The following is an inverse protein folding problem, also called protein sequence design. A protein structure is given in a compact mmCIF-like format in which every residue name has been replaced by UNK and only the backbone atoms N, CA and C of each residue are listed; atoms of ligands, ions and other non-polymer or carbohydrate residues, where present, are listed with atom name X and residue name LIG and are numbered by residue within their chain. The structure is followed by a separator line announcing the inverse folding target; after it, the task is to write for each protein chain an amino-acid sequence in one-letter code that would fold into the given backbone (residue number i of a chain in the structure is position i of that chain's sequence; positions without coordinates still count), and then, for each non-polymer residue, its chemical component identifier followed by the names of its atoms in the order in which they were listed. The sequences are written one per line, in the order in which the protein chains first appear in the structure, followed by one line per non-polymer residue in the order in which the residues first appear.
data_IF_283745877122
#
_entry.id   IF_283745877122
#
_cell.length_a   1.000
_cell.length_b   1.000
_cell.length_c   1.000
_cell.angle_alpha   90.00
_cell.angle_beta   90.00
_cell.angle_gamma   90.00
#
_symmetry.space_group_name_H-M   'P 1'
#
loop_
_entity.id
_entity.type
_entity.pdbx_description
1 polymer ?
#
# COMPACT_ATOMS: atom_id res chain seq x y z
N UNK A 1 -16.13 10.90 -5.32
CA UNK A 1 -15.97 11.42 -3.99
C UNK A 1 -16.48 12.75 -3.83
N UNK A 2 -16.82 13.15 -2.65
CA UNK A 2 -17.12 14.37 -2.04
C UNK A 2 -16.32 14.58 -0.45
N UNK A 3 -16.27 15.82 -0.28
CA UNK A 3 -16.19 16.85 0.98
C UNK A 3 -16.70 17.56 1.01
N UNK A 4 -16.94 18.32 2.53
CA UNK A 4 -18.13 19.30 3.12
C UNK A 4 -17.09 20.62 3.05
N UNK A 5 -17.88 22.02 2.16
CA UNK A 5 -16.68 23.05 2.35
C UNK A 5 -18.25 24.08 2.46
N UNK A 6 -18.50 24.40 3.89
CA UNK A 6 -19.36 25.59 4.50
C UNK A 6 -21.01 24.69 4.24
N UNK A 7 -20.80 22.99 4.80
CA UNK A 7 -22.14 22.49 4.65
C UNK A 7 -22.67 21.90 3.28
N UNK A 8 -21.84 22.75 2.58
CA UNK A 8 -21.88 21.79 0.64
C UNK A 8 -20.86 20.77 0.41
N UNK A 9 -21.79 20.16 -0.12
CA UNK A 9 -21.05 18.87 -0.95
C UNK A 9 -20.20 19.78 -2.06
N UNK A 10 -19.25 19.54 -2.12
CA UNK A 10 -18.20 19.84 -3.16
C UNK A 10 -17.26 18.28 -3.34
N UNK A 11 -17.63 17.96 -5.02
CA UNK A 11 -16.77 17.08 -5.36
C UNK A 11 -15.22 17.40 -5.35
N UNK A 12 -14.44 16.52 -4.95
CA UNK A 12 -12.67 16.28 -4.85
C UNK A 12 -11.79 15.35 -5.85
N UNK A 13 -13.27 14.14 -6.79
CA UNK A 13 -12.75 13.38 -7.45
C UNK A 13 -14.18 13.08 -8.19
N UNK A 14 -14.00 13.01 -9.39
CA UNK A 14 -15.09 12.64 -10.22
C UNK A 14 -14.96 12.01 -11.23
N UNK A 15 -15.73 10.66 -11.75
CA UNK A 15 -15.78 9.99 -12.86
C UNK A 15 -14.26 9.67 -12.43
N UNK A 16 -13.59 8.48 -11.62
CA UNK A 16 -12.40 8.01 -11.63
C UNK A 16 -12.46 6.54 -12.18
N UNK A 17 -12.43 5.88 -13.19
CA UNK A 17 -12.51 4.29 -13.00
C UNK A 17 -11.12 4.07 -13.92
N UNK A 18 -10.84 2.33 -13.35
CA UNK A 18 -9.38 1.78 -13.75
C UNK A 18 -9.35 0.77 -13.38
N UNK A 19 -8.72 -0.42 -13.85
CA UNK A 19 -8.28 -1.84 -13.26
C UNK A 19 -6.71 -1.64 -13.16
N UNK A 20 -6.39 -2.11 -11.88
CA UNK A 20 -5.04 -2.64 -11.58
C UNK A 20 -4.73 -3.92 -11.60
N UNK A 21 -4.51 -4.87 -12.83
CA UNK A 21 -3.97 -5.91 -12.70
C UNK A 21 -2.81 -6.61 -11.61
N UNK A 22 -2.77 -7.93 -11.46
CA UNK A 22 -1.46 -8.17 -10.30
C UNK A 22 -0.38 -8.07 -10.88
N UNK A 23 0.56 -7.60 -10.04
CA UNK A 23 2.39 -7.47 -10.06
C UNK A 23 2.28 -6.53 -11.29
N UNK A 24 1.12 -5.46 -11.68
CA UNK A 24 1.26 -4.38 -12.49
C UNK A 24 1.29 -3.13 -11.66
N UNK A 25 1.90 -2.04 -12.04
CA UNK A 25 2.18 -0.40 -11.60
C UNK A 25 1.26 0.49 -12.19
N UNK A 26 0.39 1.16 -11.32
CA UNK A 26 -0.27 1.92 -12.23
C UNK A 26 0.53 3.88 -11.73
N UNK A 27 1.13 4.50 -12.40
CA UNK A 27 1.16 5.64 -12.27
C UNK A 27 -0.09 6.96 -12.48
N UNK A 28 -0.65 7.27 -11.05
CA UNK A 28 -1.35 8.37 -11.37
C UNK A 28 -1.29 9.77 -11.62
N UNK A 29 -1.14 10.69 -12.41
CA UNK A 29 -0.37 12.06 -12.52
C UNK A 29 -1.32 13.33 -13.26
N UNK A 30 -0.87 14.02 -13.03
CA UNK A 30 -1.31 15.80 -12.92
C UNK A 30 -1.08 16.77 -11.87
N UNK A 31 -2.15 17.77 -11.95
CA UNK A 31 -2.01 18.87 -11.03
C UNK A 31 -1.83 18.86 -9.81
N UNK A 32 -1.04 19.65 -9.13
CA UNK A 32 -1.53 19.21 -7.34
C UNK A 32 -2.79 19.61 -7.20
N UNK A 33 -3.18 18.83 -6.15
CA UNK A 33 -4.86 18.89 -5.74
C UNK A 33 -5.78 18.52 -6.69
N UNK A 34 -5.14 17.99 -7.80
CA UNK A 34 -6.32 17.06 -8.21
C UNK A 34 -6.69 16.02 -7.78
N UNK A 35 -6.92 15.58 -6.72
CA UNK A 35 -7.07 14.66 -5.60
C UNK A 35 -6.06 12.96 -5.67
N UNK A 36 -5.21 13.24 -6.52
CA UNK A 36 -4.49 12.16 -6.29
C UNK A 36 -4.31 11.41 -5.03
N UNK A 37 -3.72 12.02 -4.09
CA UNK A 37 -3.26 11.58 -3.16
C UNK A 37 -4.70 11.40 -2.36
N UNK A 38 -6.16 11.71 -2.49
CA UNK A 38 -7.54 11.27 -2.10
C UNK A 38 -7.64 10.08 -2.83
N UNK A 39 -7.52 9.75 -4.03
CA UNK A 39 -7.58 8.39 -4.41
C UNK A 39 -7.10 7.07 -3.94
N UNK A 40 -5.48 7.34 -3.26
CA UNK A 40 -4.69 6.44 -2.77
C UNK A 40 -5.48 5.98 -0.94
N UNK A 41 -5.52 7.25 -0.41
CA UNK A 41 -6.54 7.47 0.60
C UNK A 41 -8.01 6.52 0.89
N UNK A 42 -8.74 6.84 -0.44
CA UNK A 42 -10.01 5.74 -0.26
C UNK A 42 -9.43 4.44 -0.61
N UNK A 43 -8.65 3.89 -1.37
CA UNK A 43 -7.89 2.93 -1.20
C UNK A 43 -7.65 1.90 -0.17
N UNK A 44 -6.46 2.87 0.57
CA UNK A 44 -6.48 2.24 1.76
C UNK A 44 -7.64 2.80 2.50
N UNK A 45 -8.63 3.10 2.53
CA UNK A 45 -9.47 3.47 3.91
C UNK A 45 -8.96 4.59 4.70
N UNK A 46 -8.17 5.14 4.45
CA UNK A 46 -7.59 6.24 4.75
C UNK A 46 -8.06 7.62 4.88
N UNK A 47 -9.72 7.87 4.45
CA UNK A 47 -10.16 8.98 4.39
C UNK A 47 -10.13 10.13 5.21
N UNK A 48 -10.03 11.20 4.87
CA UNK A 48 -9.81 12.07 6.62
C UNK A 48 -11.20 12.52 6.75
N UNK A 49 -11.45 12.96 8.02
CA UNK A 49 -13.14 13.31 8.32
C UNK A 49 -13.73 14.72 7.35
N UNK A 50 -15.15 14.15 7.02
CA UNK A 50 -15.64 15.23 5.66
C UNK A 50 -15.64 14.80 4.50
N UNK A 51 -14.47 13.80 4.44
CA UNK A 51 -14.33 13.39 2.97
C UNK A 51 -15.26 11.83 3.18
N UNK A 52 -16.10 11.43 2.11
CA UNK A 52 -16.62 10.26 1.76
C UNK A 52 -16.68 9.80 0.09
N UNK A 53 -16.88 8.55 0.11
CA UNK A 53 -17.07 8.10 -1.50
C UNK A 53 -18.69 8.23 -1.63
N UNK A 54 -19.18 8.93 -2.25
CA UNK A 54 -20.62 9.51 -2.14
C UNK A 54 -20.95 7.73 -3.39
N UNK A 55 -20.39 7.53 -4.01
CA UNK A 55 -21.06 6.78 -5.70
C UNK A 55 -19.83 5.90 -5.83
N UNK A 56 -19.88 4.42 -6.37
CA UNK A 56 -18.90 3.83 -6.74
C UNK A 56 -18.37 2.41 -5.77
N UNK A 57 -17.58 1.57 -6.43
CA UNK A 57 -17.06 1.20 -6.03
C UNK A 57 -15.73 0.58 -6.02
N UNK A 58 -14.85 -0.01 -4.83
CA UNK A 58 -13.46 -0.73 -5.26
C UNK A 58 -13.47 -1.48 -4.76
N UNK A 59 -13.10 -2.21 -5.35
CA UNK A 59 -13.16 -4.08 -5.97
C UNK A 59 -11.56 -4.49 -5.17
N UNK A 60 -11.36 -5.59 -4.60
CA UNK A 60 -10.01 -6.00 -3.97
C UNK A 60 -10.20 -7.51 -3.87
N UNK A 61 -9.53 -8.28 -4.83
CA UNK A 61 -10.07 -9.64 -4.70
C UNK A 61 -11.26 -10.59 -5.18
N UNK A 62 -12.01 -9.68 -5.87
CA UNK A 62 -13.40 -10.01 -5.16
C UNK A 62 -14.37 -9.10 -4.25
N UNK A 63 -14.11 -8.83 -3.26
CA UNK A 63 -14.97 -7.90 -2.60
C UNK A 63 -14.47 -6.69 -2.46
N UNK A 64 -16.12 -5.93 -2.33
CA UNK A 64 -16.18 -4.71 -2.28
C UNK A 64 -15.64 -3.76 -0.92
N UNK A 65 -14.87 -3.21 -1.47
CA UNK A 65 -13.51 -2.44 -0.39
C UNK A 65 -15.16 -1.34 0.69
N UNK A 66 -15.52 -1.23 0.11
CA UNK A 66 -16.50 0.32 0.60
C UNK A 66 -17.71 -0.27 1.72
N UNK A 67 -18.20 -1.63 0.35
CA UNK A 67 -19.87 -2.22 1.51
C UNK A 67 -19.14 -3.52 2.61
N UNK A 68 -17.71 -3.66 2.92
CA UNK A 68 -17.23 -4.72 3.92
C UNK A 68 -16.90 -4.30 4.91
N UNK A 69 -17.65 -5.17 6.01
CA UNK A 69 -17.18 -4.71 7.62
C UNK A 69 -16.31 -3.85 7.93
N UNK A 70 -16.50 -3.24 8.51
CA UNK A 70 -14.85 -2.58 9.29
C UNK A 70 -13.56 -3.07 9.72
N UNK A 71 -14.03 -4.26 10.56
CA UNK A 71 -12.88 -5.35 10.97
C UNK A 71 -12.47 -5.90 9.87
N UNK A 72 -13.55 -6.49 8.80
CA UNK A 72 -12.52 -7.58 7.55
C UNK A 72 -11.86 -6.63 7.21
N UNK A 73 -12.13 -5.31 6.83
CA UNK A 73 -11.42 -4.24 6.02
C UNK A 73 -10.22 -4.35 6.68
N UNK A 74 -10.47 -3.91 8.24
CA UNK A 74 -9.05 -3.56 8.92
C UNK A 74 -8.17 -4.74 8.64
N UNK A 75 -8.59 -6.22 8.45
CA UNK A 75 -7.74 -7.52 8.55
C UNK A 75 -7.02 -7.17 6.88
N UNK A 76 -7.06 -6.31 6.33
CA UNK A 76 -6.59 -6.25 4.89
C UNK A 76 -5.56 -5.61 4.84
N UNK A 77 -6.06 -4.43 5.86
CA UNK A 77 -4.72 -3.22 5.98
C UNK A 77 -3.12 -3.83 6.80
N UNK A 78 -2.33 -3.54 6.02
CA UNK A 78 -0.93 -4.31 6.45
C UNK A 78 -0.41 -5.72 6.09
N UNK A 79 -1.68 -6.73 5.55
CA UNK A 79 -1.28 -7.57 5.03
C UNK A 79 -1.32 -7.63 3.63
N UNK A 80 -2.39 -7.18 3.01
CA UNK A 80 -2.67 -7.22 1.28
C UNK A 80 -2.75 -5.75 1.03
N UNK A 81 -2.94 -5.04 1.59
CA UNK A 81 -3.01 -3.42 1.22
C UNK A 81 -2.21 -2.56 2.45
N UNK A 82 -1.30 -1.88 1.90
CA UNK A 82 -0.44 -1.29 3.21
C UNK A 82 -0.39 0.37 2.10
N UNK A 83 -0.52 1.38 2.74
CA UNK A 83 -0.33 2.81 2.93
C UNK A 83 0.44 3.63 3.41
N UNK A 84 1.37 4.31 2.16
CA UNK A 84 2.39 5.28 2.56
C UNK A 84 2.57 6.47 1.70
N UNK A 85 2.01 7.49 3.29
CA UNK A 85 1.64 8.79 3.36
C UNK A 85 2.40 9.31 2.48
N UNK A 86 2.62 10.67 2.00
CA UNK A 86 3.57 11.57 1.66
C UNK A 86 4.52 11.96 2.32
N UNK A 87 4.03 12.27 3.88
CA UNK A 87 5.02 12.33 4.86
C UNK A 87 5.24 11.07 6.33
N UNK A 88 6.06 10.44 5.69
CA UNK A 88 5.93 9.15 6.56
C UNK A 88 6.28 9.29 7.59
N UNK A 89 6.87 9.97 8.36
CA UNK A 89 7.81 10.11 9.98
C UNK A 89 6.55 10.93 10.71
N UNK A 90 5.29 11.28 10.12
CA UNK A 90 3.88 11.93 10.45
C UNK A 90 3.11 10.57 10.73
N UNK A 91 3.18 9.37 10.19
CA UNK A 91 2.39 8.46 10.71
C UNK A 91 3.35 7.59 11.59
N UNK A 92 4.14 7.80 12.57
CA UNK A 92 5.08 7.20 13.25
C UNK A 92 4.60 7.97 15.01
N UNK A 93 4.18 7.23 16.04
CA UNK A 93 4.21 7.69 17.50
C UNK A 93 5.21 8.04 18.14
N UNK A 94 5.36 9.26 18.19
CA UNK A 94 6.68 10.22 18.66
C UNK A 94 7.22 9.62 20.06
N UNK A 95 6.35 9.34 20.78
CA UNK A 95 6.35 8.84 22.33
C UNK A 95 7.02 7.25 22.05
N UNK A 96 7.00 6.51 21.12
CA UNK A 96 7.23 5.20 20.78
C UNK A 96 8.31 4.90 20.10
N UNK A 97 9.67 3.69 20.52
CA UNK A 97 10.60 3.48 19.67
C UNK A 97 9.87 2.83 18.62
N UNK A 98 10.63 2.65 17.11
CA UNK A 98 10.49 2.09 16.03
C UNK A 98 10.03 0.93 16.19
N UNK A 99 10.99 0.06 17.08
CA UNK A 99 11.03 -1.43 17.28
C UNK A 99 9.08 -1.71 17.91
N UNK A 100 9.01 -0.51 19.04
CA UNK A 100 7.93 -0.63 19.72
C UNK A 100 6.28 -0.87 18.87
N UNK A 101 6.44 0.04 18.15
CA UNK A 101 5.31 0.41 17.00
C UNK A 101 5.21 -1.01 16.07
N UNK A 102 6.31 -1.52 15.24
CA UNK A 102 6.86 -2.80 14.77
C UNK A 102 6.04 -4.21 15.50
N UNK A 103 6.70 -3.86 16.67
CA UNK A 103 6.16 -5.03 17.46
C UNK A 103 4.60 -5.15 17.68
N UNK A 104 4.14 -4.43 17.64
CA UNK A 104 2.40 -3.92 17.83
C UNK A 104 2.05 -4.09 16.59
N UNK A 105 2.85 -3.63 15.29
CA UNK A 105 2.01 -3.64 14.17
C UNK A 105 1.67 -5.25 13.75
N UNK A 106 3.43 -5.72 13.91
CA UNK A 106 3.52 -7.33 13.87
C UNK A 106 2.88 -8.35 14.43
N UNK A 107 2.37 -8.02 15.56
CA UNK A 107 1.95 -8.55 16.26
C UNK A 107 0.25 -8.84 16.12
N UNK A 108 -0.40 -7.50 15.43
CA UNK A 108 -1.69 -7.48 14.70
C UNK A 108 -1.71 -8.60 13.42
N UNK A 109 -0.46 -8.35 12.79
CA UNK A 109 -0.75 -9.36 11.63
C UNK A 109 -0.25 -10.85 12.00
N UNK A 110 -0.49 -11.36 13.10
CA UNK A 110 -0.41 -12.65 13.63
C UNK A 110 1.19 -13.04 14.17
N UNK A 111 1.86 -12.01 14.20
CA UNK A 111 3.55 -12.65 14.48
C UNK A 111 3.10 -13.38 16.06
N UNK A 112 3.78 -14.78 16.13
CA UNK A 112 3.56 -15.41 17.28
C UNK A 112 4.55 -15.41 18.89
N UNK A 113 5.64 -15.33 18.49
CA UNK A 113 6.30 -14.65 19.36
C UNK A 113 7.18 -12.75 19.41
N UNK A 114 7.59 -12.41 20.23
CA UNK A 114 8.24 -11.48 20.48
C UNK A 114 9.37 -11.46 19.62
N UNK A 115 10.27 -12.30 19.86
CA UNK A 115 11.58 -13.16 19.42
C UNK A 115 11.19 -12.50 17.45
N UNK A 116 10.55 -13.81 16.95
CA UNK A 116 9.86 -13.55 15.57
C UNK A 116 9.49 -12.14 15.13
N UNK A 117 8.64 -11.04 15.38
CA UNK A 117 8.25 -9.83 15.28
C UNK A 117 9.36 -8.91 15.81
N UNK A 118 10.32 -9.06 16.69
CA UNK A 118 11.55 -8.47 16.48
C UNK A 118 12.80 -8.87 14.86
N UNK A 119 12.78 -10.18 14.79
CA UNK A 119 13.56 -10.56 13.54
C UNK A 119 12.40 -10.19 12.59
N UNK A 120 11.86 -10.07 12.16
CA UNK A 120 10.88 -9.62 10.95
C UNK A 120 11.16 -8.14 10.80
N UNK A 121 10.98 -7.31 12.29
CA UNK A 121 11.60 -6.17 11.89
C UNK A 121 12.84 -5.68 11.16
N UNK A 122 13.68 -6.11 11.57
CA UNK A 122 15.02 -6.11 11.46
C UNK A 122 15.06 -6.84 9.64
N UNK A 123 14.56 -7.64 9.40
CA UNK A 123 14.66 -8.17 8.04
C UNK A 123 13.75 -6.74 7.40
N UNK A 124 12.51 -6.68 7.73
CA UNK A 124 12.25 -5.56 6.77
C UNK A 124 12.94 -3.72 6.63
N UNK A 125 13.68 -3.59 8.14
CA UNK A 125 14.05 -2.34 8.04
C UNK A 125 15.45 -2.67 7.06
N UNK A 126 16.30 -3.95 6.99
CA UNK A 126 17.06 -3.97 5.80
C UNK A 126 17.14 -4.11 4.69
N UNK A 127 15.89 -4.60 4.07
CA UNK A 127 14.97 -4.51 2.93
C UNK A 127 14.92 -2.88 2.52
N UNK A 128 14.82 -2.34 3.36
CA UNK A 128 14.35 -1.07 2.99
C UNK A 128 15.98 -0.21 3.28
N UNK A 129 16.99 -0.44 2.88
CA UNK A 129 18.41 -0.26 3.09
C UNK A 129 18.56 0.51 4.11
N UNK A 130 18.27 0.11 5.14
CA UNK A 130 18.43 1.54 6.39
C UNK A 130 19.34 0.48 7.24
N UNK A 131 20.70 1.20 7.18
CA UNK A 131 21.61 0.60 7.89
C UNK A 131 22.01 0.51 9.29
N UNK A 132 21.89 -0.04 9.96
CA UNK A 132 22.29 -0.58 11.27
C UNK A 132 20.52 -0.58 11.93
N UNK A 133 19.88 -1.45 10.85
CA UNK A 133 18.37 -2.12 11.37
C UNK A 133 18.26 -2.43 12.66
N UNK A 134 18.76 -3.11 13.51
CA UNK A 134 19.03 -3.68 15.05
C UNK A 134 18.99 -1.99 16.07
N UNK A 135 19.76 -1.45 15.71
CA UNK A 135 20.06 -0.37 16.43
C UNK A 135 18.45 0.96 16.00
N UNK A 136 18.26 0.83 15.05
CA UNK A 136 16.91 1.83 14.68
C UNK A 136 16.03 1.31 15.57
N UNK A 137 15.56 -0.19 15.92
CA UNK A 137 14.47 -0.41 16.71
C UNK A 137 14.23 0.34 18.25
N UNK A 138 15.78 0.68 18.51
CA UNK A 138 15.82 1.40 19.78
C UNK A 138 15.50 2.71 19.59
N UNK A 139 15.30 3.16 18.85
CA UNK A 139 15.36 4.59 18.22
C UNK A 139 13.68 5.02 18.07
N UNK A 140 13.51 6.60 18.76
CA UNK A 140 12.37 7.40 18.49
C UNK A 140 12.52 7.64 16.99
N UNK A 141 11.09 7.96 16.54
CA UNK A 141 10.77 8.60 15.18
C UNK A 141 11.69 9.98 15.06
N UNK A 142 12.12 10.94 16.01
CA UNK A 142 12.75 12.41 16.14
C UNK A 142 14.10 11.89 15.97
N UNK A 143 14.67 10.81 16.11
CA UNK A 143 15.87 10.27 16.31
C UNK A 143 16.25 9.81 14.76
N UNK A 144 15.96 9.69 13.87
CA UNK A 144 15.63 9.06 12.52
C UNK A 144 15.87 10.97 11.76
N UNK A 145 16.78 10.96 11.93
CA UNK A 145 17.32 11.94 11.37
C UNK A 145 17.60 11.81 9.22
N UNK A 146 16.81 12.72 8.73
CA UNK A 146 16.74 12.61 7.21
C UNK A 146 17.82 12.03 6.24
N UNK A 147 18.39 11.21 6.91
CA UNK A 147 19.80 10.32 5.94
C UNK A 147 19.21 9.18 5.94
N UNK A 148 18.28 8.33 6.33
CA UNK A 148 17.19 7.12 6.01
C UNK A 148 16.75 7.15 4.31
N UNK A 149 17.99 7.37 3.34
CA UNK A 149 17.59 7.22 1.70
C UNK A 149 18.84 7.48 1.07
N UNK A 150 19.79 6.93 0.65
CA UNK A 150 20.43 6.34 -0.99
C UNK A 150 19.46 6.36 -2.19
N UNK A 151 17.96 6.42 -2.32
CA UNK A 151 17.17 6.29 -3.20
C UNK A 151 17.56 7.40 -4.28
N UNK A 152 18.88 7.68 -4.62
CA UNK A 152 19.35 8.72 -5.17
C UNK A 152 20.43 7.94 -6.40
N UNK A 153 20.88 7.27 -6.19
CA UNK A 153 21.89 6.70 -7.56
C UNK A 153 22.08 5.81 -7.46
N UNK A 154 20.82 4.51 -7.52
CA UNK A 154 20.37 3.03 -8.05
C UNK A 154 19.96 3.24 -9.10
N UNK A 155 21.19 2.95 -10.58
CA UNK A 155 20.68 2.45 -11.30
C UNK A 155 19.83 1.53 -12.25
N UNK A 156 18.45 1.24 -12.17
CA UNK A 156 17.09 0.48 -12.44
C UNK A 156 17.90 -0.51 -13.70
N UNK A 157 18.25 -1.59 -12.45
CA UNK A 157 18.73 -2.50 -13.01
C UNK A 157 18.50 -3.72 -12.55
N UNK A 158 16.90 -3.77 -11.69
CA UNK A 158 17.23 -5.05 -11.25
C UNK A 158 15.35 -5.81 -11.36
N UNK A 159 15.20 -6.71 -12.20
CA UNK A 159 14.07 -7.09 -12.68
C UNK A 159 13.41 -7.68 -11.26
N UNK A 160 11.94 -7.76 -11.03
CA UNK A 160 11.02 -8.46 -9.95
C UNK A 160 11.06 -9.75 -10.35
N UNK A 161 11.76 -10.52 -9.49
CA UNK A 161 11.39 -11.78 -9.62
C UNK A 161 10.03 -12.40 -9.72
N UNK A 162 9.78 -13.15 -10.80
CA UNK A 162 9.04 -14.42 -11.02
C UNK A 162 8.82 -15.08 -10.05
N UNK A 163 7.70 -15.48 -9.37
CA UNK A 163 6.56 -16.09 -8.68
C UNK A 163 7.54 -17.63 -9.39
N UNK A 164 7.33 -18.68 -7.61
CA UNK A 164 7.63 -19.53 -7.59
C UNK A 164 6.46 -20.63 -7.70
N UNK A 165 6.41 -22.04 -7.35
CA UNK A 165 5.93 -22.69 -8.72
C UNK A 165 4.11 -23.61 -8.53
N UNK A 166 4.02 -22.88 -9.65
CA UNK A 166 2.03 -24.03 -9.53
C UNK A 166 2.28 -24.96 -9.53
N UNK A 167 2.04 -25.85 -9.14
CA UNK A 167 2.06 -27.45 -9.21
C UNK A 167 0.60 -27.69 -10.33
N UNK A 168 0.44 -27.74 -11.23
CA UNK A 168 -0.48 -28.16 -11.88
C UNK A 168 -0.31 -29.53 -12.73
N UNK A 169 -0.02 -30.76 -11.83
CA UNK A 169 -0.68 -32.08 -13.22
C UNK A 169 -1.85 -31.70 -14.33
N UNK A 170 -1.03 -31.87 -15.30
CA UNK A 170 -2.36 -32.28 -17.04
C UNK A 170 -3.41 -31.89 -16.86
N UNK A 171 -3.90 -31.36 -17.98
CA UNK A 171 -3.10 -31.35 -19.40
C UNK A 171 -4.08 -30.71 -20.14
N UNK A 172 -3.73 -30.55 -21.22
CA UNK A 172 -4.30 -29.35 -22.45
C UNK A 172 -3.55 -28.36 -22.56
N UNK A 173 -2.65 -28.59 -23.92
CA UNK A 173 -1.56 -28.05 -24.71
C UNK A 173 -3.37 -27.51 -25.95
N UNK A 174 -3.17 -26.21 -26.06
CA UNK A 174 -3.75 -25.72 -27.34
C UNK A 174 -2.91 -23.77 -27.48
N UNK A 175 -1.69 -23.95 -27.73
CA UNK A 175 -1.51 -22.81 -28.86
C UNK A 175 -2.41 -21.99 -29.94
N UNK A 176 -2.93 -21.13 -29.65
CA UNK A 176 -3.02 -20.34 -31.26
C UNK A 176 -3.19 -18.77 -31.13
N UNK A 177 -1.56 -18.17 -31.04
CA UNK A 177 -1.40 -17.75 -32.49
C UNK A 177 -1.89 -15.49 -32.62
N UNK A 178 -1.55 -15.09 -32.74
CA UNK A 178 -2.10 -13.37 -32.84
C UNK A 178 -2.65 -13.22 -34.25
N UNK A 179 -2.91 -12.42 -34.74
CA UNK A 179 -3.13 -11.65 -35.65
C UNK A 179 -4.44 -11.55 -36.09
N UNK A 180 -5.51 -10.56 -36.19
CA UNK A 180 -5.56 -9.42 -36.66
C UNK A 180 -6.62 -8.21 -36.74
N UNK A 181 -6.94 -6.91 -36.96
CA UNK A 181 -8.09 -6.66 -37.80
C UNK A 181 -9.23 -6.07 -37.81
N UNK A 182 -9.87 -5.22 -37.18
CA UNK A 182 -11.27 -4.34 -37.77
C UNK A 182 -11.11 -3.85 -38.95
N UNK A 183 -12.37 -3.45 -39.06
CA UNK A 183 -13.90 -3.39 -38.97
C UNK A 183 -14.56 -3.65 -40.70
N UNK A 184 -15.84 -3.41 -40.54
CA UNK A 184 -16.65 -1.88 -40.68
C UNK A 184 -17.67 -1.93 -39.41
#
# INVERSE_FOLDING_TARGET
MTTRVDDTPVPAVRALSFDLAPGKILGLVGESGAGKSMVGRAIAQLLPAGFRIASGAISFEGRDLIRTEPARRRALLGRSIAFVPQAPLTALNPVMTIGAQLDEHLARLGGRTRAERRHRAIAMLAAAELSNAAALLEQYPHQLSLQASPVSSLPMSRRPRSTSPCTRRSSGCLRKCRSGTAPP
#
